data_IF_947764996857
#
_entry.id   IF_947764996857
#
_cell.length_a   1.000
_cell.length_b   1.000
_cell.length_c   1.000
_cell.angle_alpha   90.00
_cell.angle_beta   90.00
_cell.angle_gamma   90.00
#
_symmetry.space_group_name_H-M   'P 1'
#
loop_
_entity.id
_entity.type
_entity.pdbx_description
1 polymer ?
2 polymer ?
3 water ?
#
# COMPACT_ATOMS: atom_id res chain seq x y z
N UNK A 1 23.52 -5.20 13.14
CA UNK A 1 24.79 -4.49 13.24
C UNK A 1 25.28 -4.01 11.86
N UNK A 2 25.32 -2.70 11.66
CA UNK A 2 24.94 -1.71 12.67
C UNK A 2 23.42 -1.55 12.77
N UNK A 3 22.95 -1.16 13.94
CA UNK A 3 21.51 -1.01 14.15
C UNK A 3 21.09 0.46 14.19
N UNK A 4 20.19 0.83 13.30
CA UNK A 4 19.51 2.10 13.37
C UNK A 4 18.23 1.88 14.17
N UNK A 5 17.88 2.85 15.01
CA UNK A 5 16.71 2.75 15.86
C UNK A 5 15.98 4.09 15.87
N UNK A 6 14.78 4.16 15.29
CA UNK A 6 14.01 5.43 15.35
C UNK A 6 12.96 5.22 16.40
N UNK A 7 12.66 6.23 17.22
CA UNK A 7 11.74 5.92 18.31
C UNK A 7 10.60 6.85 18.79
N UNK A 8 9.71 7.29 17.89
CA UNK A 8 8.34 6.86 18.18
C UNK A 8 7.90 6.06 16.96
N UNK A 9 7.39 4.85 17.13
CA UNK A 9 6.99 4.05 15.96
C UNK A 9 5.93 4.82 15.16
N UNK A 10 5.09 5.55 15.90
CA UNK A 10 4.05 6.36 15.31
C UNK A 10 4.07 7.76 15.94
N UNK A 11 3.68 8.78 15.18
CA UNK A 11 3.61 10.14 15.71
C UNK A 11 2.43 10.90 15.11
N UNK A 12 1.63 11.52 15.96
CA UNK A 12 0.48 12.31 15.50
C UNK A 12 0.71 13.80 15.73
N UNK A 13 0.69 14.58 14.65
CA UNK A 13 1.00 16.01 14.76
C UNK A 13 0.00 16.91 14.03
N UNK A 14 -0.01 18.18 14.42
CA UNK A 14 -0.86 19.19 13.81
C UNK A 14 -0.11 19.89 12.68
N UNK A 15 -0.78 20.14 11.55
CA UNK A 15 -0.16 20.92 10.48
C UNK A 15 0.27 22.30 10.98
N UNK A 16 1.49 22.71 10.67
CA UNK A 16 2.02 23.97 11.15
C UNK A 16 3.00 23.77 12.29
N UNK A 17 2.88 22.65 12.98
CA UNK A 17 3.78 22.33 14.09
C UNK A 17 5.18 22.02 13.59
N UNK A 18 6.12 21.89 14.52
CA UNK A 18 7.47 21.44 14.19
C UNK A 18 7.65 20.00 14.66
N UNK A 19 8.17 19.15 13.78
CA UNK A 19 8.34 17.74 14.10
C UNK A 19 9.80 17.31 14.15
N UNK A 20 10.16 16.61 15.21
CA UNK A 20 11.50 16.06 15.35
C UNK A 20 11.44 14.53 15.43
N UNK A 21 12.10 13.86 14.49
CA UNK A 21 12.14 12.40 14.47
C UNK A 21 13.55 11.91 14.76
N UNK A 22 13.67 11.07 15.78
CA UNK A 22 14.98 10.64 16.27
C UNK A 22 15.45 9.32 15.66
N UNK A 23 16.75 9.19 15.48
CA UNK A 23 17.35 7.96 14.98
C UNK A 23 18.66 7.68 15.72
N UNK A 24 18.69 6.58 16.46
CA UNK A 24 19.84 6.24 17.29
C UNK A 24 20.76 5.20 16.65
N UNK A 25 21.84 5.65 16.03
CA UNK A 25 22.84 4.73 15.50
C UNK A 25 23.62 4.10 16.65
N UNK A 26 23.52 2.79 16.79
CA UNK A 26 24.15 2.08 17.92
C UNK A 26 25.67 1.95 17.76
N UNK A 27 26.26 2.85 16.99
CA UNK A 27 27.70 2.95 16.81
C UNK A 27 28.00 4.24 16.06
N UNK A 28 29.11 4.89 16.42
CA UNK A 28 29.48 6.17 15.83
C UNK A 28 29.66 6.08 14.32
N UNK A 29 28.79 6.75 13.57
CA UNK A 29 28.86 6.72 12.12
C UNK A 29 29.10 8.09 11.51
N UNK A 30 29.61 9.02 12.30
CA UNK A 30 29.87 10.39 11.87
C UNK A 30 28.63 11.01 11.23
N UNK A 31 28.83 11.68 10.09
CA UNK A 31 27.72 12.28 9.36
C UNK A 31 27.31 11.40 8.19
N UNK A 32 27.34 10.08 8.39
CA UNK A 32 26.95 9.14 7.35
C UNK A 32 25.60 8.50 7.66
N UNK A 33 24.57 9.34 7.75
CA UNK A 33 23.21 8.89 8.01
C UNK A 33 22.28 9.43 6.93
N UNK A 34 21.31 8.61 6.51
CA UNK A 34 20.43 9.01 5.42
C UNK A 34 18.96 8.90 5.80
N UNK A 35 18.14 9.84 5.34
CA UNK A 35 16.71 9.84 5.64
C UNK A 35 15.88 9.59 4.39
N UNK A 36 14.85 8.75 4.53
CA UNK A 36 13.96 8.46 3.42
C UNK A 36 12.50 8.67 3.81
N UNK A 37 11.71 9.16 2.87
CA UNK A 37 10.27 9.22 3.03
C UNK A 37 9.60 8.19 2.13
N UNK A 38 8.77 7.33 2.71
CA UNK A 38 7.99 6.40 1.92
C UNK A 38 6.50 6.59 2.17
N UNK A 39 5.79 7.01 1.13
CA UNK A 39 4.34 7.16 1.21
C UNK A 39 3.69 5.88 0.69
N UNK A 40 2.44 5.66 1.07
CA UNK A 40 1.73 4.43 0.74
C UNK A 40 1.82 4.02 -0.73
N UNK A 41 2.12 2.75 -0.96
CA UNK A 41 2.28 2.20 -2.31
C UNK A 41 3.34 2.91 -3.13
N UNK A 42 4.39 3.40 -2.48
CA UNK A 42 5.48 4.06 -3.19
C UNK A 42 6.85 3.56 -2.76
N UNK A 43 7.82 3.72 -3.65
CA UNK A 43 9.21 3.47 -3.32
C UNK A 43 9.71 4.55 -2.38
N UNK A 44 10.77 4.26 -1.62
CA UNK A 44 11.34 5.30 -0.74
C UNK A 44 11.84 6.51 -1.51
N UNK A 45 11.79 7.68 -0.87
CA UNK A 45 12.32 8.90 -1.47
C UNK A 45 13.34 9.55 -0.54
N UNK A 46 14.55 9.76 -1.07
CA UNK A 46 15.63 10.33 -0.28
C UNK A 46 15.35 11.78 0.10
N UNK A 47 15.33 12.05 1.39
CA UNK A 47 15.08 13.40 1.89
C UNK A 47 16.38 14.11 2.22
N UNK A 48 17.23 13.44 2.98
CA UNK A 48 18.49 14.01 3.46
C UNK A 48 19.60 12.98 3.39
N UNK A 49 20.65 13.29 2.63
CA UNK A 49 21.84 12.45 2.65
C UNK A 49 22.84 13.04 3.64
N UNK A 50 23.68 12.18 4.21
CA UNK A 50 24.70 12.59 5.17
C UNK A 50 24.20 13.51 6.29
N UNK A 51 23.50 12.92 7.26
CA UNK A 51 23.08 13.61 8.48
C UNK A 51 22.19 14.84 8.25
N UNK A 52 22.65 15.79 7.43
CA UNK A 52 21.97 17.06 7.31
C UNK A 52 22.14 17.75 5.95
N UNK A 53 22.67 17.04 4.97
CA UNK A 53 22.88 17.62 3.65
C UNK A 53 21.58 17.67 2.86
N UNK A 54 21.36 18.79 2.17
CA UNK A 54 20.17 18.98 1.35
C UNK A 54 20.10 18.00 0.20
N UNK A 55 18.87 17.76 -0.27
CA UNK A 55 18.64 16.96 -1.48
C UNK A 55 17.81 17.79 -2.45
N UNK A 56 18.27 17.89 -3.69
CA UNK A 56 17.61 18.69 -4.71
C UNK A 56 16.17 18.25 -4.94
N UNK A 57 15.26 19.21 -5.02
CA UNK A 57 13.86 18.91 -5.28
C UNK A 57 13.02 18.72 -4.04
N UNK A 58 13.68 18.42 -2.92
CA UNK A 58 12.98 18.21 -1.65
C UNK A 58 12.64 19.54 -0.99
N UNK A 59 11.39 19.71 -0.56
CA UNK A 59 10.90 20.91 0.13
C UNK A 59 11.83 21.40 1.24
N UNK A 60 11.95 22.72 1.36
CA UNK A 60 12.94 23.32 2.26
C UNK A 60 12.65 23.06 3.74
N UNK A 61 11.40 22.74 4.06
CA UNK A 61 11.00 22.53 5.44
C UNK A 61 11.66 21.28 6.05
N UNK A 62 12.13 20.38 5.20
CA UNK A 62 12.84 19.20 5.66
C UNK A 62 14.31 19.52 5.95
N UNK A 63 14.80 19.03 7.08
CA UNK A 63 16.20 19.23 7.46
C UNK A 63 16.69 18.12 8.38
N UNK A 64 18.00 17.90 8.38
CA UNK A 64 18.60 16.85 9.19
C UNK A 64 19.48 17.40 10.29
N UNK A 65 19.79 16.56 11.27
CA UNK A 65 20.60 16.97 12.41
C UNK A 65 21.23 15.77 13.12
N UNK A 66 22.35 16.02 13.79
CA UNK A 66 23.01 14.99 14.56
C UNK A 66 24.37 14.59 14.00
N UNK A 67 25.09 13.79 14.78
CA UNK A 67 26.38 13.26 14.35
C UNK A 67 26.80 12.13 15.29
N UNK A 68 27.66 11.25 14.80
CA UNK A 68 28.10 10.11 15.57
C UNK A 68 27.02 9.05 15.70
N UNK A 69 26.13 9.22 16.67
CA UNK A 69 25.13 8.19 16.96
C UNK A 69 23.68 8.69 16.90
N UNK A 70 23.38 9.76 17.63
CA UNK A 70 22.01 10.27 17.68
C UNK A 70 21.72 11.24 16.55
N UNK A 71 20.62 11.01 15.84
CA UNK A 71 20.25 11.83 14.69
C UNK A 71 18.82 12.34 14.77
N UNK A 72 18.55 13.42 14.04
CA UNK A 72 17.23 14.04 14.07
C UNK A 72 16.78 14.49 12.69
N UNK A 73 15.61 14.01 12.27
CA UNK A 73 14.94 14.54 11.09
C UNK A 73 13.94 15.59 11.55
N UNK A 74 13.89 16.72 10.85
CA UNK A 74 13.00 17.81 11.25
C UNK A 74 12.18 18.37 10.10
N UNK A 75 10.89 18.57 10.37
CA UNK A 75 10.03 19.29 9.45
C UNK A 75 9.68 20.63 10.05
N UNK A 76 10.12 21.71 9.38
CA UNK A 76 9.89 23.08 9.83
C UNK A 76 8.45 23.33 10.22
N UNK A 77 7.59 23.48 9.22
CA UNK A 77 6.16 23.62 9.44
C UNK A 77 5.45 22.50 8.67
N UNK A 78 4.95 21.50 9.39
CA UNK A 78 4.45 20.29 8.77
C UNK A 78 3.19 20.53 7.92
N UNK A 79 3.14 19.84 6.78
CA UNK A 79 2.02 19.95 5.86
C UNK A 79 1.27 18.63 5.81
N UNK A 80 -0.03 18.66 5.46
CA UNK A 80 -0.84 17.46 5.30
C UNK A 80 -0.21 16.41 4.39
N UNK A 81 0.56 16.87 3.40
CA UNK A 81 1.18 15.97 2.42
C UNK A 81 2.38 15.23 2.98
N UNK A 82 2.81 15.59 4.19
CA UNK A 82 3.97 14.95 4.81
C UNK A 82 3.59 13.66 5.52
N UNK A 83 2.32 13.26 5.38
CA UNK A 83 1.85 11.99 5.92
C UNK A 83 2.62 10.84 5.27
N UNK A 84 2.98 9.84 6.06
CA UNK A 84 3.72 8.70 5.55
C UNK A 84 4.74 8.19 6.55
N UNK A 85 5.53 7.20 6.12
CA UNK A 85 6.55 6.60 6.98
C UNK A 85 7.92 7.19 6.69
N UNK A 86 8.72 7.38 7.74
CA UNK A 86 10.04 7.97 7.59
C UNK A 86 11.14 7.02 8.07
N UNK A 87 12.02 6.63 7.15
CA UNK A 87 13.10 5.69 7.46
C UNK A 87 14.46 6.37 7.52
N UNK A 88 15.32 5.90 8.41
CA UNK A 88 16.72 6.34 8.42
C UNK A 88 17.61 5.18 8.00
N UNK A 89 18.77 5.47 7.42
CA UNK A 89 19.65 4.43 6.91
C UNK A 89 21.13 4.65 7.21
N UNK A 90 21.81 3.59 7.64
CA UNK A 90 23.26 3.59 7.75
C UNK A 90 23.90 3.78 6.38
N UNK A 91 24.77 4.77 6.27
CA UNK A 91 25.45 5.03 5.02
C UNK A 91 26.95 5.02 5.19
N UNK A 92 27.42 4.27 6.18
CA UNK A 92 28.83 4.27 6.55
C UNK A 92 29.46 2.90 6.43
N UNK A 93 28.82 1.90 7.03
CA UNK A 93 29.41 0.57 7.09
C UNK A 93 28.46 -0.52 6.59
N UNK A 94 28.94 -1.31 5.64
CA UNK A 94 28.22 -2.49 5.20
C UNK A 94 28.27 -3.55 6.29
N UNK A 95 27.17 -4.28 6.50
CA UNK A 95 25.92 -4.25 5.73
C UNK A 95 25.05 -3.00 5.99
N UNK A 96 24.59 -2.36 4.93
CA UNK A 96 23.70 -1.21 5.04
C UNK A 96 22.42 -1.61 5.77
N UNK A 97 22.00 -0.78 6.71
CA UNK A 97 20.82 -1.11 7.52
C UNK A 97 19.85 0.06 7.63
N UNK A 98 18.59 -0.28 7.90
CA UNK A 98 17.53 0.72 8.00
C UNK A 98 16.87 0.69 9.38
N UNK A 99 16.39 1.84 9.82
CA UNK A 99 15.61 1.93 11.04
C UNK A 99 14.22 1.37 10.78
N UNK A 100 13.49 1.04 11.83
CA UNK A 100 12.19 0.41 11.69
C UNK A 100 11.11 1.36 11.14
N UNK A 101 11.37 2.66 11.10
CA UNK A 101 10.35 3.53 10.54
C UNK A 101 9.57 4.29 11.60
N UNK A 102 9.28 5.55 11.32
CA UNK A 102 8.28 6.29 12.09
C UNK A 102 7.15 6.75 11.18
N UNK A 103 5.94 6.30 11.46
CA UNK A 103 4.79 6.73 10.68
C UNK A 103 4.23 8.04 11.23
N UNK A 104 3.97 8.99 10.34
CA UNK A 104 3.52 10.31 10.74
C UNK A 104 2.05 10.53 10.41
N UNK A 105 1.26 10.85 11.43
CA UNK A 105 -0.15 11.18 11.20
C UNK A 105 -0.38 12.68 11.30
N UNK A 106 -1.31 13.19 10.51
CA UNK A 106 -1.64 14.61 10.50
C UNK A 106 -3.01 14.85 11.13
N UNK A 107 -3.03 15.68 12.18
CA UNK A 107 -4.28 16.01 12.85
C UNK A 107 -5.12 16.95 12.01
N UNK A 108 -6.43 16.94 12.26
CA UNK A 108 -7.36 17.85 11.61
C UNK A 108 -8.61 17.93 12.47
N UNK A 109 -9.50 18.87 12.16
CA UNK A 109 -10.76 18.97 12.86
C UNK A 109 -11.55 17.68 12.68
N UNK A 110 -12.30 17.29 13.70
CA UNK A 110 -13.09 16.06 13.65
C UNK A 110 -14.10 16.09 12.51
N UNK A 111 -14.09 15.04 11.69
CA UNK A 111 -15.03 14.94 10.58
C UNK A 111 -15.80 13.62 10.66
N UNK A 112 -17.12 13.73 10.73
CA UNK A 112 -17.96 12.55 10.79
C UNK A 112 -17.95 11.83 9.43
N UNK A 113 -18.10 10.50 9.45
CA UNK A 113 -18.10 9.73 8.20
C UNK A 113 -19.41 9.84 7.45
N UNK A 114 -19.33 9.76 6.12
CA UNK A 114 -20.51 9.53 5.30
C UNK A 114 -20.68 8.03 5.15
N UNK A 115 -21.88 7.53 5.45
CA UNK A 115 -22.11 6.10 5.46
C UNK A 115 -23.00 5.66 4.30
N UNK A 116 -22.56 4.61 3.60
CA UNK A 116 -23.32 4.05 2.48
C UNK A 116 -23.36 2.53 2.59
N UNK A 117 -24.51 1.94 2.32
CA UNK A 117 -24.65 0.48 2.37
C UNK A 117 -24.97 -0.07 0.97
N UNK A 118 -24.35 -1.19 0.63
CA UNK A 118 -24.54 -1.82 -0.67
C UNK A 118 -25.02 -3.26 -0.55
N UNK A 119 -26.15 -3.59 -1.20
CA UNK A 119 -26.70 -4.95 -1.23
C UNK A 119 -25.90 -5.85 -2.17
N UNK A 120 -26.02 -7.18 -2.01
CA UNK A 120 -25.30 -8.08 -2.91
C UNK A 120 -25.84 -7.98 -4.34
N UNK A 121 -24.96 -8.14 -5.33
CA UNK A 121 -25.41 -8.18 -6.71
C UNK A 121 -26.06 -9.53 -7.00
N UNK A 122 -27.06 -9.53 -7.86
CA UNK A 122 -27.69 -10.78 -8.29
C UNK A 122 -26.64 -11.66 -8.97
N UNK A 123 -25.65 -11.00 -9.57
CA UNK A 123 -24.55 -11.69 -10.23
C UNK A 123 -23.76 -12.55 -9.24
N UNK A 124 -23.55 -12.03 -8.03
CA UNK A 124 -22.86 -12.79 -7.00
C UNK A 124 -23.79 -13.82 -6.37
N UNK A 125 -25.04 -13.43 -6.17
CA UNK A 125 -26.04 -14.29 -5.55
C UNK A 125 -26.17 -15.62 -6.27
N UNK A 126 -26.08 -15.57 -7.60
CA UNK A 126 -26.14 -16.79 -8.42
C UNK A 126 -25.03 -17.78 -8.05
N UNK A 127 -23.90 -17.26 -7.58
CA UNK A 127 -22.76 -18.11 -7.24
C UNK A 127 -22.89 -18.72 -5.85
N UNK A 128 -23.99 -18.40 -5.16
CA UNK A 128 -24.27 -19.00 -3.87
C UNK A 128 -23.75 -18.22 -2.67
N UNK A 129 -23.17 -17.06 -2.93
CA UNK A 129 -22.61 -16.24 -1.86
C UNK A 129 -23.14 -14.81 -1.93
N UNK A 130 -23.33 -14.18 -0.78
CA UNK A 130 -23.79 -12.80 -0.74
C UNK A 130 -22.87 -11.93 0.11
N UNK A 131 -22.29 -10.92 -0.52
CA UNK A 131 -21.49 -9.94 0.20
C UNK A 131 -22.25 -8.64 0.38
N UNK A 132 -22.30 -8.15 1.61
CA UNK A 132 -22.91 -6.86 1.89
C UNK A 132 -21.82 -5.91 2.36
N UNK A 133 -21.75 -4.73 1.74
CA UNK A 133 -20.65 -3.81 1.98
C UNK A 133 -21.12 -2.49 2.60
N UNK A 134 -20.43 -2.05 3.65
CA UNK A 134 -20.72 -0.76 4.28
C UNK A 134 -19.54 0.19 4.10
N UNK A 135 -19.82 1.37 3.55
CA UNK A 135 -18.76 2.34 3.28
C UNK A 135 -18.79 3.50 4.26
N UNK A 136 -17.64 3.78 4.88
CA UNK A 136 -17.48 4.95 5.73
C UNK A 136 -16.50 5.90 5.05
N UNK A 137 -16.97 7.08 4.67
CA UNK A 137 -16.21 7.95 3.79
C UNK A 137 -15.72 9.24 4.44
N UNK A 138 -14.40 9.48 4.33
CA UNK A 138 -13.77 10.73 4.74
C UNK A 138 -14.06 11.16 6.17
N UNK A 139 -13.48 10.46 7.14
CA UNK A 139 -13.72 10.79 8.54
C UNK A 139 -12.43 10.97 9.34
N UNK A 140 -12.55 11.61 10.50
CA UNK A 140 -11.43 11.78 11.42
C UNK A 140 -11.96 12.00 12.83
N UNK A 141 -11.34 11.36 13.84
CA UNK A 141 -10.14 10.50 13.77
C UNK A 141 -10.40 9.13 13.17
N UNK A 142 -9.34 8.30 13.13
CA UNK A 142 -9.42 6.98 12.51
C UNK A 142 -10.33 6.02 13.28
N UNK A 143 -10.37 6.17 14.59
CA UNK A 143 -11.18 5.28 15.44
C UNK A 143 -12.65 5.32 15.08
N UNK A 144 -13.15 4.21 14.55
CA UNK A 144 -14.56 4.11 14.17
C UNK A 144 -15.08 2.72 14.47
N UNK A 145 -16.37 2.60 14.75
CA UNK A 145 -16.97 1.31 15.04
C UNK A 145 -18.04 0.96 14.01
N UNK A 146 -17.88 -0.21 13.38
CA UNK A 146 -18.85 -0.71 12.44
C UNK A 146 -19.54 -1.95 12.99
N UNK A 147 -20.87 -1.89 13.09
CA UNK A 147 -21.64 -3.02 13.60
C UNK A 147 -22.68 -3.49 12.60
N UNK A 148 -22.60 -4.76 12.22
CA UNK A 148 -23.57 -5.36 11.31
C UNK A 148 -24.73 -5.97 12.07
N UNK A 149 -25.94 -5.67 11.61
CA UNK A 149 -27.14 -6.26 12.20
C UNK A 149 -28.03 -6.85 11.11
N UNK A 150 -28.47 -8.08 11.33
CA UNK A 150 -29.36 -8.76 10.39
C UNK A 150 -30.63 -9.18 11.13
N UNK A 151 -31.74 -8.52 10.81
CA UNK A 151 -32.99 -8.67 11.57
C UNK A 151 -32.72 -8.45 13.06
N UNK A 152 -31.99 -7.38 13.34
CA UNK A 152 -31.58 -6.98 14.70
C UNK A 152 -30.73 -8.02 15.42
N UNK A 153 -30.19 -8.98 14.65
CA UNK A 153 -29.21 -9.91 15.20
C UNK A 153 -27.83 -9.36 14.96
N UNK A 154 -27.10 -9.10 16.05
CA UNK A 154 -25.76 -8.55 15.96
C UNK A 154 -24.83 -9.58 15.33
N UNK A 155 -24.05 -9.14 14.34
CA UNK A 155 -23.15 -10.05 13.63
C UNK A 155 -21.72 -9.92 14.15
N UNK A 156 -21.04 -11.06 14.31
CA UNK A 156 -19.66 -11.07 14.78
C UNK A 156 -18.89 -12.22 14.17
N UNK A 157 -17.72 -11.90 13.61
CA UNK A 157 -16.83 -12.92 13.06
C UNK A 157 -17.07 -13.23 11.60
N UNK A 158 -18.15 -12.71 11.04
CA UNK A 158 -18.46 -12.96 9.64
C UNK A 158 -18.32 -11.70 8.77
N UNK A 159 -17.46 -10.80 9.22
CA UNK A 159 -17.21 -9.57 8.46
C UNK A 159 -15.71 -9.24 8.47
N UNK A 160 -15.26 -8.60 7.40
CA UNK A 160 -13.87 -8.15 7.33
C UNK A 160 -13.81 -6.65 7.04
N UNK A 161 -12.75 -6.02 7.51
CA UNK A 161 -12.65 -4.56 7.49
C UNK A 161 -11.35 -4.11 6.84
N UNK A 162 -11.33 -2.86 6.38
CA UNK A 162 -10.16 -2.34 5.68
C UNK A 162 -10.18 -0.81 5.62
N UNK A 163 -9.17 -0.19 6.22
CA UNK A 163 -9.08 1.27 6.26
C UNK A 163 -8.04 1.76 5.27
N UNK A 164 -8.31 2.92 4.66
CA UNK A 164 -7.33 3.53 3.77
C UNK A 164 -6.25 4.26 4.53
N UNK A 165 -5.17 4.55 3.81
CA UNK A 165 -4.13 5.43 4.28
C UNK A 165 -4.69 6.84 4.43
N UNK A 166 -4.12 7.63 5.32
CA UNK A 166 -4.60 8.99 5.54
C UNK A 166 -4.45 9.83 4.28
N UNK A 167 -5.52 10.52 3.91
CA UNK A 167 -5.54 11.32 2.70
C UNK A 167 -4.51 12.44 2.76
N UNK A 168 -3.78 12.64 1.68
CA UNK A 168 -2.68 13.61 1.66
C UNK A 168 -3.16 15.05 1.58
N UNK A 169 -4.44 15.26 1.27
CA UNK A 169 -4.95 16.61 1.10
C UNK A 169 -5.87 17.07 2.23
N UNK A 170 -6.80 16.21 2.65
CA UNK A 170 -7.74 16.60 3.70
C UNK A 170 -7.54 15.82 5.01
N UNK A 171 -6.55 14.93 5.01
CA UNK A 171 -6.14 14.19 6.21
C UNK A 171 -7.23 13.29 6.80
N UNK A 172 -8.21 12.91 5.99
CA UNK A 172 -9.29 12.03 6.46
C UNK A 172 -8.99 10.56 6.17
N UNK A 173 -9.79 9.68 6.77
CA UNK A 173 -9.71 8.24 6.49
C UNK A 173 -11.00 7.76 5.85
N UNK A 174 -10.92 6.64 5.15
CA UNK A 174 -12.11 5.97 4.65
C UNK A 174 -12.06 4.49 5.01
N UNK A 175 -13.21 3.91 5.31
CA UNK A 175 -13.27 2.52 5.75
C UNK A 175 -14.28 1.72 4.92
N UNK A 176 -13.94 0.47 4.62
CA UNK A 176 -14.83 -0.42 3.91
C UNK A 176 -14.98 -1.73 4.69
N UNK A 177 -16.24 -2.13 4.91
CA UNK A 177 -16.53 -3.37 5.63
C UNK A 177 -17.43 -4.29 4.82
N UNK A 178 -17.04 -5.54 4.71
CA UNK A 178 -17.82 -6.53 3.98
C UNK A 178 -18.40 -7.60 4.89
N UNK A 179 -19.72 -7.65 4.97
CA UNK A 179 -20.40 -8.75 5.64
C UNK A 179 -20.70 -9.84 4.62
N UNK A 180 -20.18 -11.03 4.83
CA UNK A 180 -20.38 -12.12 3.89
C UNK A 180 -21.35 -13.17 4.42
N UNK A 181 -22.31 -13.56 3.59
CA UNK A 181 -23.29 -14.57 3.96
C UNK A 181 -23.47 -15.58 2.82
N UNK A 182 -23.98 -16.75 3.15
CA UNK A 182 -24.35 -17.71 2.12
C UNK A 182 -25.64 -17.23 1.46
N UNK A 183 -25.89 -17.69 0.24
CA UNK A 183 -27.10 -17.32 -0.49
C UNK A 183 -28.34 -17.72 0.29
N UNK A 184 -28.30 -18.93 0.85
CA UNK A 184 -29.41 -19.46 1.65
C UNK A 184 -29.68 -18.59 2.86
N UNK A 185 -28.62 -18.30 3.63
CA UNK A 185 -28.74 -17.47 4.82
C UNK A 185 -29.25 -16.06 4.49
N UNK A 186 -28.77 -15.51 3.39
CA UNK A 186 -29.12 -14.14 3.01
C UNK A 186 -30.60 -13.99 2.70
N UNK A 187 -31.17 -14.96 2.01
CA UNK A 187 -32.57 -14.88 1.57
C UNK A 187 -33.56 -15.22 2.68
N UNK A 188 -33.04 -15.69 3.81
CA UNK A 188 -33.90 -16.06 4.94
C UNK A 188 -34.08 -14.91 5.91
N UNK A 189 -33.61 -13.73 5.53
CA UNK A 189 -33.71 -12.54 6.37
C UNK A 189 -34.08 -11.31 5.55
N UNK A 190 -34.54 -10.26 6.22
CA UNK A 190 -35.09 -9.11 5.52
C UNK A 190 -34.27 -7.83 5.69
N UNK A 191 -34.05 -7.43 6.94
CA UNK A 191 -33.39 -6.14 7.22
C UNK A 191 -31.90 -6.27 7.45
N UNK A 192 -31.12 -5.71 6.53
CA UNK A 192 -29.66 -5.71 6.63
C UNK A 192 -29.17 -4.30 6.90
N UNK A 193 -28.36 -4.14 7.94
CA UNK A 193 -27.96 -2.83 8.41
C UNK A 193 -26.54 -2.77 8.96
N UNK A 194 -25.88 -1.64 8.73
CA UNK A 194 -24.59 -1.38 9.37
C UNK A 194 -24.71 -0.16 10.27
N UNK A 195 -24.28 -0.31 11.52
CA UNK A 195 -24.36 0.76 12.50
C UNK A 195 -23.00 1.38 12.76
N UNK A 196 -22.89 2.68 12.58
CA UNK A 196 -21.61 3.37 12.66
C UNK A 196 -21.52 4.29 13.88
N UNK A 197 -20.50 4.08 14.70
CA UNK A 197 -20.21 4.95 15.83
C UNK A 197 -18.91 5.71 15.60
N UNK A 198 -18.94 7.01 15.81
CA UNK A 198 -17.77 7.85 15.58
C UNK A 198 -17.86 9.14 16.41
N UNK A 199 -16.70 9.70 16.76
CA UNK A 199 -16.64 10.89 17.60
C UNK A 199 -17.37 12.08 16.96
N UNK A 200 -17.47 12.06 15.64
CA UNK A 200 -18.13 13.13 14.90
C UNK A 200 -19.64 12.98 14.83
N UNK A 201 -20.14 11.84 15.29
CA UNK A 201 -21.58 11.58 15.28
C UNK A 201 -22.15 11.69 16.70
N UNK A 202 -23.14 12.54 16.88
CA UNK A 202 -23.77 12.73 18.18
C UNK A 202 -24.44 11.45 18.67
N UNK A 203 -24.97 10.68 17.71
CA UNK A 203 -25.54 9.37 18.00
C UNK A 203 -25.19 8.44 16.84
N UNK A 204 -25.18 7.12 17.09
CA UNK A 204 -24.86 6.15 16.02
C UNK A 204 -25.72 6.32 14.78
N UNK A 205 -25.12 6.13 13.61
CA UNK A 205 -25.83 6.24 12.34
C UNK A 205 -26.09 4.87 11.75
N UNK A 206 -27.33 4.64 11.31
CA UNK A 206 -27.68 3.37 10.69
C UNK A 206 -28.15 3.54 9.25
N UNK A 207 -27.51 2.82 8.34
CA UNK A 207 -27.96 2.72 6.97
C UNK A 207 -28.36 1.28 6.69
N UNK A 208 -29.49 1.09 6.02
CA UNK A 208 -30.01 -0.25 5.83
C UNK A 208 -30.77 -0.42 4.53
N UNK A 209 -31.28 -1.63 4.32
CA UNK A 209 -32.14 -1.94 3.19
C UNK A 209 -32.90 -3.24 3.47
N UNK A 210 -34.11 -3.33 2.95
CA UNK A 210 -34.85 -4.59 3.01
C UNK A 210 -34.58 -5.38 1.74
N UNK A 211 -34.18 -6.64 1.92
CA UNK A 211 -33.82 -7.49 0.79
C UNK A 211 -34.98 -7.67 -0.19
N UNK A 212 -34.72 -7.37 -1.46
CA UNK A 212 -35.71 -7.54 -2.51
C UNK A 212 -36.72 -6.41 -2.60
N UNK A 213 -36.43 -5.30 -1.91
CA UNK A 213 -37.33 -4.16 -1.90
C UNK A 213 -36.94 -3.15 -2.98
N UNK B 1 15.60 11.70 -16.88
CA UNK B 1 14.81 10.60 -17.42
C UNK B 1 15.25 9.29 -16.76
N UNK B 2 16.00 9.41 -15.67
CA UNK B 2 16.50 8.25 -14.93
C UNK B 2 15.34 7.35 -14.49
N UNK B 3 15.15 6.24 -15.20
CA UNK B 3 14.03 5.35 -14.94
C UNK B 3 14.47 3.92 -14.63
N UNK B 4 13.93 3.37 -13.55
CA UNK B 4 14.13 1.97 -13.21
C UNK B 4 12.79 1.24 -13.25
N UNK B 5 12.64 0.32 -14.19
CA UNK B 5 11.39 -0.42 -14.34
C UNK B 5 11.57 -1.90 -13.98
N UNK B 6 10.88 -2.32 -12.93
CA UNK B 6 11.01 -3.69 -12.44
C UNK B 6 9.93 -4.61 -13.01
N UNK B 7 10.24 -5.90 -13.06
CA UNK B 7 9.32 -6.90 -13.58
C UNK B 7 8.07 -7.03 -12.72
N UNK B 8 7.01 -7.57 -13.32
CA UNK B 8 5.72 -7.69 -12.64
C UNK B 8 5.72 -8.63 -11.46
N UNK B 9 4.60 -8.66 -10.74
CA UNK B 9 4.46 -9.45 -9.52
C UNK B 9 4.61 -10.95 -9.79
N UNK B 10 5.02 -11.68 -8.76
CA UNK B 10 5.30 -13.10 -8.90
C UNK B 10 4.57 -13.95 -7.86
N UNK B 11 4.24 -15.18 -8.24
CA UNK B 11 3.82 -16.20 -7.28
C UNK B 11 4.77 -17.37 -7.40
N UNK B 12 5.32 -17.82 -6.28
CA UNK B 12 6.37 -18.84 -6.29
C UNK B 12 6.09 -19.97 -5.32
N UNK B 13 6.13 -21.21 -5.81
CA UNK B 13 6.06 -22.37 -4.94
C UNK B 13 7.26 -22.42 -4.02
N UNK B 14 7.06 -22.78 -2.75
CA UNK B 14 8.18 -22.86 -1.80
C UNK B 14 9.26 -23.82 -2.26
N UNK B 15 10.52 -23.41 -2.14
CA UNK B 15 11.63 -24.22 -2.57
C UNK B 15 12.03 -23.94 -4.01
N UNK B 16 11.12 -23.35 -4.78
CA UNK B 16 11.41 -23.00 -6.17
C UNK B 16 12.18 -21.69 -6.24
N UNK B 17 12.47 -21.24 -7.46
CA UNK B 17 13.22 -20.02 -7.65
C UNK B 17 12.53 -19.05 -8.61
N UNK B 18 12.86 -17.77 -8.48
CA UNK B 18 12.34 -16.74 -9.36
C UNK B 18 13.44 -15.72 -9.62
N UNK B 19 13.50 -15.22 -10.85
CA UNK B 19 14.48 -14.20 -11.20
C UNK B 19 13.78 -12.87 -11.48
N UNK B 20 13.90 -11.94 -10.55
CA UNK B 20 13.34 -10.60 -10.72
C UNK B 20 14.25 -9.77 -11.63
N UNK B 21 13.70 -8.76 -12.28
CA UNK B 21 14.45 -7.95 -13.23
C UNK B 21 14.31 -6.45 -12.97
N UNK B 22 15.37 -5.71 -13.24
CA UNK B 22 15.38 -4.25 -13.11
C UNK B 22 16.00 -3.64 -14.37
N UNK B 23 15.21 -2.90 -15.12
CA UNK B 23 15.71 -2.29 -16.35
C UNK B 23 16.00 -0.81 -16.10
N UNK B 24 17.16 -0.35 -16.58
CA UNK B 24 17.60 1.01 -16.34
C UNK B 24 17.44 1.87 -17.59
N UNK B 25 17.29 3.17 -17.38
CA UNK B 25 17.15 4.12 -18.48
C UNK B 25 17.44 5.53 -17.99
N UNK B 26 17.57 6.47 -18.92
CA UNK B 26 17.79 7.86 -18.58
C UNK B 26 19.22 8.19 -18.20
N UNK B 27 20.06 7.16 -18.16
CA UNK B 27 21.47 7.34 -17.86
C UNK B 27 22.28 6.24 -18.51
N UNK B 28 23.61 6.35 -18.44
CA UNK B 28 24.49 5.32 -18.98
C UNK B 28 24.60 4.17 -17.98
N UNK B 29 23.93 3.06 -18.30
CA UNK B 29 23.80 1.90 -17.43
C UNK B 29 25.13 1.41 -16.84
N UNK B 30 26.20 1.53 -17.63
CA UNK B 30 27.52 1.00 -17.27
C UNK B 30 28.10 1.61 -15.98
N UNK B 31 27.79 2.88 -15.72
CA UNK B 31 28.57 3.67 -14.77
C UNK B 31 28.26 3.48 -13.27
N UNK B 32 27.00 3.34 -12.89
CA UNK B 32 26.67 3.31 -11.46
C UNK B 32 26.15 1.94 -10.99
N UNK B 33 26.35 1.66 -9.70
CA UNK B 33 25.88 0.41 -9.11
C UNK B 33 24.38 0.29 -9.09
N UNK B 34 23.91 -0.91 -8.74
CA UNK B 34 22.49 -1.15 -8.54
C UNK B 34 22.30 -2.04 -7.31
N UNK B 35 21.57 -1.51 -6.33
CA UNK B 35 21.32 -2.24 -5.09
C UNK B 35 19.94 -2.86 -5.07
N UNK B 36 19.78 -3.91 -4.26
CA UNK B 36 18.48 -4.53 -4.08
C UNK B 36 18.08 -4.50 -2.61
N UNK B 37 16.83 -4.12 -2.36
CA UNK B 37 16.32 -3.99 -1.00
C UNK B 37 15.00 -4.74 -0.84
N UNK B 38 14.84 -5.44 0.28
CA UNK B 38 13.62 -6.19 0.54
C UNK B 38 12.77 -5.50 1.61
N UNK B 39 11.46 -5.46 1.37
CA UNK B 39 10.52 -4.99 2.37
C UNK B 39 9.41 -6.01 2.59
N UNK B 40 9.51 -6.77 3.68
CA UNK B 40 8.48 -7.72 4.05
C UNK B 40 7.21 -6.97 4.46
N UNK B 41 6.04 -7.59 4.24
CA UNK B 41 4.73 -6.96 4.47
C UNK B 41 4.60 -6.29 5.83
N UNK B 42 4.17 -5.02 5.83
CA UNK B 42 4.03 -4.23 7.05
C UNK B 42 5.30 -4.22 7.88
N UNK B 43 6.42 -3.94 7.24
CA UNK B 43 7.71 -3.93 7.92
C UNK B 43 8.69 -2.96 7.25
N UNK B 44 9.95 -3.00 7.67
CA UNK B 44 10.94 -2.06 7.20
C UNK B 44 11.82 -2.59 6.09
N UNK B 45 12.84 -1.81 5.75
CA UNK B 45 13.73 -2.15 4.65
C UNK B 45 14.94 -2.95 5.11
N UNK B 46 15.24 -4.02 4.39
CA UNK B 46 16.47 -4.79 4.64
C UNK B 46 17.29 -4.87 3.36
N UNK B 47 18.58 -4.56 3.48
CA UNK B 47 19.47 -4.51 2.34
C UNK B 47 19.92 -5.91 1.93
N UNK B 48 20.12 -6.10 0.62
CA UNK B 48 20.47 -7.41 0.08
C UNK B 48 21.87 -7.45 -0.53
N UNK B 49 22.19 -6.46 -1.37
CA UNK B 49 23.50 -6.41 -2.00
C UNK B 49 23.57 -5.42 -3.14
N UNK B 50 24.74 -5.35 -3.78
CA UNK B 50 24.92 -4.47 -4.94
C UNK B 50 25.69 -5.16 -6.05
N UNK B 51 25.67 -4.55 -7.23
CA UNK B 51 26.40 -5.08 -8.38
C UNK B 51 26.79 -3.95 -9.33
N UNK B 52 28.05 -3.95 -9.74
CA UNK B 52 28.55 -2.98 -10.71
C UNK B 52 28.39 -3.52 -12.13
N UNK B 53 27.44 -2.96 -12.88
CA UNK B 53 27.18 -3.40 -14.26
C UNK B 53 28.33 -3.07 -15.21
N UNK B 54 29.31 -2.30 -14.73
CA UNK B 54 30.48 -1.98 -15.50
C UNK B 54 31.33 -3.20 -15.81
N UNK B 55 31.42 -4.10 -14.84
CA UNK B 55 32.16 -5.35 -15.03
C UNK B 55 31.34 -6.55 -14.60
N UNK B 56 30.63 -6.41 -13.48
CA UNK B 56 29.81 -7.49 -12.95
C UNK B 56 30.20 -7.83 -11.53
N UNK B 57 31.04 -7.01 -10.93
CA UNK B 57 31.48 -7.22 -9.55
C UNK B 57 30.31 -7.03 -8.58
N UNK B 58 30.16 -7.99 -7.67
CA UNK B 58 29.07 -7.97 -6.70
C UNK B 58 29.54 -8.23 -5.28
N UNK B 59 28.90 -7.58 -4.32
CA UNK B 59 29.04 -7.96 -2.92
C UNK B 59 27.63 -7.94 -2.33
N UNK B 60 27.35 -8.91 -1.47
CA UNK B 60 25.99 -9.05 -0.94
C UNK B 60 25.94 -8.76 0.55
N UNK B 61 24.75 -8.43 1.05
CA UNK B 61 24.49 -8.63 2.47
C UNK B 61 24.59 -10.13 2.66
N UNK B 62 25.17 -10.59 3.77
CA UNK B 62 25.39 -12.03 3.82
C UNK B 62 24.54 -12.73 4.91
N UNK B 63 23.24 -12.49 4.78
CA UNK B 63 22.23 -13.41 5.28
C UNK B 63 21.35 -13.70 4.07
N UNK B 64 21.62 -12.97 3.00
CA UNK B 64 20.94 -13.15 1.71
C UNK B 64 21.82 -13.84 0.65
N UNK B 65 22.89 -14.50 1.08
CA UNK B 65 23.82 -15.12 0.13
C UNK B 65 23.33 -16.48 -0.36
N UNK B 66 22.91 -17.35 0.56
CA UNK B 66 22.32 -18.62 0.19
C UNK B 66 20.88 -18.44 -0.21
N UNK B 67 20.61 -17.31 -0.86
CA UNK B 67 19.25 -16.89 -1.16
C UNK B 67 19.22 -15.98 -2.40
N UNK B 68 20.11 -14.99 -2.46
CA UNK B 68 20.09 -14.02 -3.54
C UNK B 68 21.30 -14.17 -4.48
N UNK B 69 21.10 -13.77 -5.72
CA UNK B 69 22.15 -13.82 -6.74
C UNK B 69 21.95 -12.70 -7.74
N UNK B 70 22.98 -11.87 -7.93
CA UNK B 70 22.85 -10.67 -8.76
C UNK B 70 23.65 -10.76 -10.06
N UNK B 71 23.00 -10.43 -11.17
CA UNK B 71 23.66 -10.38 -12.48
C UNK B 71 23.22 -9.14 -13.25
N UNK B 72 23.93 -8.81 -14.32
CA UNK B 72 23.56 -7.71 -15.20
C UNK B 72 23.60 -8.12 -16.67
N UNK B 73 23.02 -7.29 -17.53
CA UNK B 73 23.04 -7.53 -18.97
C UNK B 73 23.15 -6.19 -19.69
N UNK B 74 24.39 -5.83 -20.04
CA UNK B 74 24.68 -4.52 -20.63
C UNK B 74 23.99 -4.32 -21.98
N UNK B 75 23.87 -5.40 -22.73
CA UNK B 75 23.26 -5.37 -24.07
C UNK B 75 21.78 -4.98 -24.04
N UNK B 76 21.16 -5.10 -22.87
CA UNK B 76 19.76 -4.76 -22.72
C UNK B 76 19.56 -3.76 -21.59
N UNK B 77 20.68 -3.38 -20.95
CA UNK B 77 20.66 -2.44 -19.83
C UNK B 77 19.71 -2.90 -18.72
N UNK B 78 20.01 -4.05 -18.12
CA UNK B 78 19.12 -4.67 -17.15
C UNK B 78 19.86 -5.45 -16.08
N UNK B 79 19.45 -5.26 -14.83
CA UNK B 79 19.98 -6.05 -13.72
C UNK B 79 18.96 -7.09 -13.27
N UNK B 80 19.45 -8.20 -12.75
CA UNK B 80 18.58 -9.29 -12.32
C UNK B 80 18.90 -9.74 -10.90
N UNK B 81 17.90 -10.24 -10.19
CA UNK B 81 18.13 -10.87 -8.89
C UNK B 81 17.37 -12.18 -8.78
N UNK B 82 18.11 -13.28 -8.81
CA UNK B 82 17.53 -14.61 -8.65
C UNK B 82 17.37 -14.97 -7.17
N UNK B 83 16.15 -15.33 -6.78
CA UNK B 83 15.88 -15.76 -5.42
C UNK B 83 15.70 -17.26 -5.37
N UNK B 84 16.56 -17.95 -4.61
CA UNK B 84 16.62 -19.41 -4.64
C UNK B 84 16.02 -20.07 -3.41
N UNK B 85 15.46 -21.27 -3.61
CA UNK B 85 14.83 -22.10 -2.57
C UNK B 85 13.96 -21.25 -1.61
N UNK B 86 12.92 -20.66 -2.20
CA UNK B 86 12.12 -19.68 -1.50
C UNK B 86 11.25 -20.24 -0.38
N UNK B 87 11.16 -19.47 0.70
CA UNK B 87 10.33 -19.78 1.85
C UNK B 87 9.20 -18.75 1.91
N UNK B 88 8.11 -19.09 2.59
CA UNK B 88 7.00 -18.16 2.77
C UNK B 88 7.44 -16.87 3.44
N UNK B 89 8.56 -16.93 4.18
CA UNK B 89 9.10 -15.76 4.83
C UNK B 89 9.72 -14.80 3.81
N UNK B 90 10.11 -15.34 2.65
CA UNK B 90 10.71 -14.51 1.61
C UNK B 90 9.68 -13.69 0.85
N UNK B 91 8.40 -13.87 1.18
CA UNK B 91 7.33 -13.07 0.57
C UNK B 91 7.50 -11.61 0.94
N UNK B 92 7.71 -10.78 -0.07
CA UNK B 92 7.95 -9.35 0.13
C UNK B 92 7.92 -8.55 -1.16
N UNK B 93 8.04 -7.24 -1.04
CA UNK B 93 8.29 -6.37 -2.19
C UNK B 93 9.80 -6.18 -2.33
N UNK B 94 10.32 -6.37 -3.53
CA UNK B 94 11.75 -6.22 -3.74
C UNK B 94 12.07 -5.01 -4.62
N UNK B 95 12.76 -4.04 -4.02
CA UNK B 95 13.15 -2.83 -4.72
C UNK B 95 14.55 -2.93 -5.29
N UNK B 96 14.73 -2.39 -6.49
CA UNK B 96 16.07 -2.16 -7.02
C UNK B 96 16.34 -0.66 -6.92
N UNK B 97 17.61 -0.28 -6.78
CA UNK B 97 17.93 1.12 -6.59
C UNK B 97 19.31 1.45 -7.16
N UNK B 98 19.41 2.60 -7.81
CA UNK B 98 20.67 3.01 -8.41
C UNK B 98 21.39 4.02 -7.53
N UNK B 99 22.53 3.61 -6.98
CA UNK B 99 23.45 4.55 -6.37
C UNK B 99 23.89 5.54 -7.42
N UNK B 100 24.36 6.71 -7.00
CA UNK B 100 24.97 7.62 -7.96
C UNK B 100 26.46 7.71 -7.68
N UNK B 101 26.85 7.48 -6.43
CA UNK B 101 28.19 7.83 -5.99
C UNK B 101 28.56 7.14 -4.67
N UNK B 102 27.64 7.12 -3.72
CA UNK B 102 27.92 6.47 -2.44
C UNK B 102 26.79 5.53 -2.03
N UNK B 103 26.57 5.42 -0.73
CA UNK B 103 25.66 4.43 -0.20
C UNK B 103 24.20 4.89 -0.16
N UNK B 104 23.95 6.12 -0.59
CA UNK B 104 22.59 6.64 -0.61
C UNK B 104 21.94 6.48 -1.97
N UNK B 105 20.62 6.32 -1.97
CA UNK B 105 19.88 6.03 -3.19
C UNK B 105 18.78 7.05 -3.45
N UNK B 106 18.98 7.90 -4.45
CA UNK B 106 17.99 8.88 -4.84
C UNK B 106 17.03 8.29 -5.88
N UNK B 107 17.42 7.18 -6.48
CA UNK B 107 16.65 6.56 -7.55
C UNK B 107 16.24 5.13 -7.21
N UNK B 108 14.93 4.88 -7.19
CA UNK B 108 14.38 3.56 -6.89
C UNK B 108 13.47 3.06 -8.01
N UNK B 109 13.34 1.74 -8.13
CA UNK B 109 12.34 1.15 -8.99
C UNK B 109 11.00 1.17 -8.26
N UNK B 110 9.93 0.76 -8.95
CA UNK B 110 8.60 0.79 -8.34
C UNK B 110 8.38 -0.37 -7.38
N UNK B 111 9.25 -1.38 -7.47
CA UNK B 111 9.16 -2.54 -6.61
C UNK B 111 8.43 -3.71 -7.25
N UNK B 112 8.83 -4.92 -6.88
CA UNK B 112 8.19 -6.12 -7.41
C UNK B 112 7.70 -7.01 -6.27
N UNK B 113 6.39 -7.30 -6.28
CA UNK B 113 5.79 -8.14 -5.25
C UNK B 113 6.02 -9.62 -5.53
N UNK B 114 6.54 -10.33 -4.54
CA UNK B 114 6.75 -11.77 -4.67
C UNK B 114 5.99 -12.52 -3.58
N UNK B 115 5.09 -13.40 -3.99
CA UNK B 115 4.32 -14.19 -3.05
C UNK B 115 4.77 -15.65 -3.09
N UNK B 116 5.16 -16.18 -1.93
CA UNK B 116 5.56 -17.57 -1.85
C UNK B 116 4.44 -18.41 -1.24
N UNK B 117 3.84 -19.27 -2.07
CA UNK B 117 2.73 -20.09 -1.64
C UNK B 117 2.54 -21.29 -2.56
N UNK B 118 2.00 -22.37 -2.01
CA UNK B 118 1.73 -23.58 -2.78
C UNK B 118 0.41 -23.44 -3.53
N UNK B 119 -0.37 -22.44 -3.14
CA UNK B 119 -1.69 -22.21 -3.73
C UNK B 119 -1.59 -21.81 -5.20
N UNK B 120 -2.66 -22.07 -5.94
CA UNK B 120 -2.72 -21.73 -7.36
C UNK B 120 -3.25 -20.32 -7.57
N UNK B 121 -2.98 -19.75 -8.75
CA UNK B 121 -3.53 -18.44 -9.10
C UNK B 121 -4.99 -18.56 -9.49
N UNK B 122 -5.80 -17.66 -8.96
CA UNK B 122 -7.20 -17.59 -9.35
C UNK B 122 -7.61 -16.15 -9.65
N UNK B 123 -8.21 -15.94 -10.82
CA UNK B 123 -8.71 -14.63 -11.19
C UNK B 123 -9.88 -14.24 -10.30
N UNK B 124 -10.10 -12.93 -10.14
CA UNK B 124 -11.18 -12.44 -9.28
C UNK B 124 -12.53 -12.41 -9.95
N UNK B 125 -13.57 -12.19 -9.15
CA UNK B 125 -14.89 -11.86 -9.67
C UNK B 125 -15.13 -10.38 -9.40
N UNK B 126 -15.69 -9.68 -10.38
CA UNK B 126 -15.98 -8.26 -10.21
C UNK B 126 -17.48 -8.03 -10.12
N UNK B 127 -17.93 -7.60 -8.94
CA UNK B 127 -19.36 -7.37 -8.70
C UNK B 127 -19.63 -5.88 -8.52
N UNK B 128 -20.79 -5.42 -9.01
CA UNK B 128 -21.20 -4.02 -8.84
C UNK B 128 -21.61 -3.74 -7.40
N UNK B 129 -21.32 -2.54 -6.90
CA UNK B 129 -21.72 -2.18 -5.55
C UNK B 129 -23.06 -1.44 -5.59
N UNK B 130 -23.17 -0.45 -6.48
CA UNK B 130 -24.45 0.16 -6.89
C UNK B 130 -25.31 0.77 -5.77
N UNK B 131 -25.62 2.07 -5.90
CA UNK B 131 -26.40 2.79 -4.90
C UNK B 131 -27.91 2.69 -5.14
N UNK B 139 -27.60 14.31 -1.68
CA UNK B 139 -27.15 14.87 -2.93
C UNK B 139 -26.01 14.07 -3.55
N UNK B 140 -25.17 13.50 -2.70
CA UNK B 140 -24.05 12.69 -3.16
C UNK B 140 -24.40 11.20 -3.12
N UNK B 141 -23.99 10.48 -4.16
CA UNK B 141 -24.18 9.04 -4.21
C UNK B 141 -22.83 8.32 -4.21
N UNK B 142 -22.82 7.08 -3.72
CA UNK B 142 -21.62 6.28 -3.72
C UNK B 142 -21.81 5.01 -4.53
N UNK B 143 -20.80 4.65 -5.30
CA UNK B 143 -20.82 3.41 -6.07
C UNK B 143 -19.41 2.85 -6.16
N UNK B 144 -19.29 1.57 -6.50
CA UNK B 144 -17.98 0.96 -6.59
C UNK B 144 -17.95 -0.45 -7.13
N UNK B 145 -16.82 -1.12 -6.93
CA UNK B 145 -16.65 -2.48 -7.41
C UNK B 145 -16.11 -3.38 -6.31
N UNK B 146 -16.66 -4.59 -6.23
CA UNK B 146 -16.15 -5.59 -5.30
C UNK B 146 -15.34 -6.63 -6.07
N UNK B 147 -14.02 -6.57 -5.90
CA UNK B 147 -13.12 -7.48 -6.57
C UNK B 147 -12.80 -8.66 -5.64
N UNK B 148 -13.55 -9.74 -5.78
CA UNK B 148 -13.56 -10.80 -4.78
C UNK B 148 -12.91 -12.11 -5.22
N UNK B 149 -12.27 -12.78 -4.26
CA UNK B 149 -11.75 -14.13 -4.42
C UNK B 149 -10.68 -14.26 -5.50
N UNK B 150 -9.55 -13.59 -5.28
CA UNK B 150 -8.41 -13.73 -6.18
C UNK B 150 -7.14 -14.07 -5.41
N UNK B 151 -6.15 -14.57 -6.13
CA UNK B 151 -4.85 -14.91 -5.55
C UNK B 151 -3.80 -15.02 -6.64
N UNK B 152 -2.61 -14.45 -6.41
CA UNK B 152 -2.31 -13.67 -5.20
C UNK B 152 -2.49 -12.18 -5.43
N UNK B 153 -1.98 -11.37 -4.50
CA UNK B 153 -1.87 -9.94 -4.71
C UNK B 153 -0.90 -9.70 -5.86
N UNK B 154 -0.99 -8.54 -6.52
CA UNK B 154 -1.94 -7.45 -6.33
C UNK B 154 -3.00 -7.36 -7.43
N UNK B 155 -3.92 -6.42 -7.26
CA UNK B 155 -4.83 -6.05 -8.34
C UNK B 155 -4.81 -4.54 -8.50
N UNK B 156 -4.80 -4.06 -9.73
CA UNK B 156 -4.87 -2.64 -9.99
C UNK B 156 -6.31 -2.27 -10.35
N UNK B 157 -6.77 -1.15 -9.79
CA UNK B 157 -8.13 -0.70 -10.05
C UNK B 157 -8.15 0.79 -10.40
N UNK B 158 -8.71 1.12 -11.56
CA UNK B 158 -8.93 2.50 -11.95
C UNK B 158 -10.37 2.70 -12.41
N UNK B 159 -10.79 3.96 -12.51
CA UNK B 159 -12.15 4.28 -12.92
C UNK B 159 -12.14 5.10 -14.22
N UNK B 160 -12.97 4.69 -15.17
CA UNK B 160 -13.08 5.35 -16.47
C UNK B 160 -11.74 5.51 -17.18
N UNK B 161 -10.96 4.42 -17.17
CA UNK B 161 -9.65 4.40 -17.82
C UNK B 161 -8.72 5.48 -17.30
N UNK B 162 -8.90 5.85 -16.02
CA UNK B 162 -8.04 6.83 -15.38
C UNK B 162 -8.60 8.24 -15.37
N UNK B 163 -9.64 8.47 -16.17
CA UNK B 163 -10.22 9.80 -16.31
C UNK B 163 -10.93 10.26 -15.03
N UNK B 164 -11.34 9.29 -14.22
CA UNK B 164 -12.02 9.59 -12.96
C UNK B 164 -11.14 9.20 -11.77
N UNK B 165 -10.58 10.20 -11.10
CA UNK B 165 -9.70 9.96 -9.95
C UNK B 165 -10.21 10.66 -8.70
N UNK B 166 -10.92 11.77 -8.89
CA UNK B 166 -11.47 12.52 -7.76
C UNK B 166 -12.61 11.78 -7.07
N UNK B 167 -12.54 11.69 -5.75
CA UNK B 167 -13.57 11.02 -4.98
C UNK B 167 -13.38 9.52 -4.89
N UNK B 168 -12.36 9.01 -5.57
CA UNK B 168 -12.09 7.58 -5.60
C UNK B 168 -11.36 7.11 -4.33
N UNK B 169 -11.77 5.95 -3.83
CA UNK B 169 -11.06 5.28 -2.75
C UNK B 169 -10.91 3.79 -3.06
N UNK B 170 -9.68 3.35 -3.26
CA UNK B 170 -9.40 1.92 -3.41
C UNK B 170 -8.80 1.38 -2.11
N UNK B 171 -9.56 0.51 -1.45
CA UNK B 171 -9.17 -0.01 -0.15
C UNK B 171 -8.19 -1.17 -0.28
N UNK B 172 -7.32 -1.35 0.73
CA UNK B 172 -6.44 -2.53 0.71
C UNK B 172 -7.24 -3.82 0.81
N UNK B 173 -6.82 -4.83 0.05
CA UNK B 173 -7.50 -6.12 0.07
C UNK B 173 -7.44 -6.75 1.45
N UNK B 174 -8.46 -7.56 1.77
CA UNK B 174 -8.46 -8.31 3.01
C UNK B 174 -8.29 -9.79 2.69
N UNK B 175 -7.64 -10.54 3.59
CA UNK B 175 -7.40 -11.96 3.35
C UNK B 175 -8.50 -12.79 4.01
N UNK B 176 -9.29 -13.46 3.17
CA UNK B 176 -10.44 -14.22 3.64
C UNK B 176 -10.03 -15.57 4.21
N UNK B 177 -10.97 -16.23 4.89
CA UNK B 177 -10.73 -17.54 5.46
C UNK B 177 -10.46 -18.57 4.37
N UNK B 178 -11.04 -18.34 3.20
CA UNK B 178 -10.88 -19.24 2.06
C UNK B 178 -9.44 -19.28 1.57
N UNK B 179 -8.67 -18.23 1.89
CA UNK B 179 -7.29 -18.14 1.45
C UNK B 179 -7.17 -17.25 0.23
N UNK B 180 -8.27 -16.59 -0.12
CA UNK B 180 -8.28 -15.69 -1.26
C UNK B 180 -8.41 -14.24 -0.80
N UNK B 181 -8.09 -13.31 -1.69
CA UNK B 181 -8.19 -11.90 -1.38
C UNK B 181 -9.50 -11.32 -1.88
N UNK B 182 -10.01 -10.32 -1.16
CA UNK B 182 -11.18 -9.57 -1.59
C UNK B 182 -10.91 -8.08 -1.42
N UNK B 183 -11.21 -7.30 -2.45
CA UNK B 183 -10.86 -5.88 -2.45
C UNK B 183 -12.06 -5.00 -2.83
N UNK B 184 -12.09 -3.80 -2.28
CA UNK B 184 -13.14 -2.84 -2.60
C UNK B 184 -12.56 -1.55 -3.19
N UNK B 185 -13.26 -1.00 -4.17
CA UNK B 185 -12.90 0.29 -4.75
C UNK B 185 -14.16 1.09 -5.03
N UNK B 186 -14.28 2.26 -4.40
CA UNK B 186 -15.49 3.06 -4.54
C UNK B 186 -15.18 4.46 -5.06
N UNK B 187 -16.23 5.16 -5.46
CA UNK B 187 -16.12 6.55 -5.86
C UNK B 187 -17.43 7.28 -5.53
N UNK B 188 -17.31 8.46 -4.95
CA UNK B 188 -18.48 9.28 -4.66
C UNK B 188 -18.75 10.24 -5.81
N UNK B 189 -19.97 10.19 -6.34
CA UNK B 189 -20.39 11.05 -7.45
C UNK B 189 -21.75 11.66 -7.13
N UNK B 190 -22.09 12.80 -7.76
CA UNK B 190 -23.44 13.32 -7.59
C UNK B 190 -24.50 12.35 -8.12
N UNK B 191 -25.60 12.20 -7.39
CA UNK B 191 -26.61 11.21 -7.74
C UNK B 191 -27.32 11.49 -9.07
N UNK B 192 -27.29 12.74 -9.51
CA UNK B 192 -27.95 13.11 -10.76
C UNK B 192 -27.16 12.68 -11.99
N UNK B 193 -25.89 12.33 -11.77
CA UNK B 193 -25.03 11.90 -12.88
C UNK B 193 -25.20 10.42 -13.15
N UNK B 194 -25.86 9.71 -12.24
CA UNK B 194 -26.06 8.27 -12.38
C UNK B 194 -26.84 7.93 -13.64
N UNK B 195 -27.60 8.89 -14.15
CA UNK B 195 -28.35 8.70 -15.37
C UNK B 195 -27.58 9.17 -16.59
N UNK B 196 -26.79 10.22 -16.41
CA UNK B 196 -26.01 10.80 -17.51
C UNK B 196 -24.70 10.06 -17.73
N UNK B 197 -23.83 10.12 -16.73
CA UNK B 197 -22.47 9.59 -16.85
C UNK B 197 -22.42 8.07 -16.67
N UNK B 198 -21.64 7.41 -17.52
CA UNK B 198 -21.37 5.98 -17.36
C UNK B 198 -20.19 5.79 -16.41
N UNK B 199 -20.23 4.73 -15.61
CA UNK B 199 -19.15 4.48 -14.67
C UNK B 199 -18.61 3.06 -14.82
N UNK B 200 -17.33 2.97 -15.13
CA UNK B 200 -16.67 1.69 -15.37
C UNK B 200 -15.42 1.57 -14.53
N UNK B 201 -15.38 0.56 -13.66
CA UNK B 201 -14.16 0.29 -12.91
C UNK B 201 -13.28 -0.64 -13.74
N UNK B 202 -12.00 -0.31 -13.83
CA UNK B 202 -11.07 -1.09 -14.62
C UNK B 202 -10.20 -1.96 -13.74
N UNK B 203 -10.46 -3.26 -13.75
CA UNK B 203 -9.77 -4.19 -12.88
C UNK B 203 -8.76 -5.03 -13.64
N UNK B 204 -7.52 -5.05 -13.15
CA UNK B 204 -6.47 -5.83 -13.77
C UNK B 204 -5.72 -6.71 -12.77
N UNK B 205 -5.81 -8.02 -12.96
CA UNK B 205 -5.08 -8.97 -12.12
C UNK B 205 -4.13 -9.79 -12.99
N UNK B 206 -2.93 -9.24 -13.18
CA UNK B 206 -1.92 -9.81 -14.07
C UNK B 206 -1.37 -11.20 -13.71
N UNK B 207 -1.31 -11.56 -12.41
CA UNK B 207 -0.92 -12.94 -12.10
C UNK B 207 -1.81 -14.00 -12.76
N UNK B 208 -3.06 -13.66 -13.04
CA UNK B 208 -3.96 -14.58 -13.73
C UNK B 208 -4.32 -14.02 -15.11
N UNK B 209 -3.60 -12.99 -15.52
CA UNK B 209 -3.79 -12.33 -16.82
C UNK B 209 -5.21 -11.82 -17.03
N UNK B 210 -5.93 -11.57 -15.93
CA UNK B 210 -7.32 -11.15 -16.01
C UNK B 210 -7.48 -9.63 -16.05
N UNK B 211 -8.05 -9.14 -17.15
CA UNK B 211 -8.48 -7.76 -17.25
C UNK B 211 -10.00 -7.72 -17.36
N UNK B 212 -10.66 -6.97 -16.48
CA UNK B 212 -12.11 -6.86 -16.52
C UNK B 212 -12.58 -5.41 -16.44
N UNK B 213 -13.46 -5.03 -17.37
CA UNK B 213 -14.11 -3.74 -17.31
C UNK B 213 -15.57 -3.91 -16.90
N UNK B 214 -15.91 -3.41 -15.72
CA UNK B 214 -17.26 -3.55 -15.19
C UNK B 214 -17.98 -2.21 -15.08
N UNK B 215 -19.05 -2.07 -15.85
CA UNK B 215 -19.90 -0.88 -15.77
C UNK B 215 -20.85 -1.03 -14.58
N UNK B 216 -20.89 -0.02 -13.71
CA UNK B 216 -21.72 -0.10 -12.51
C UNK B 216 -22.96 0.78 -12.62
N UNK B 217 -24.12 0.18 -12.35
CA UNK B 217 -25.41 0.83 -12.55
C UNK B 217 -26.34 0.65 -11.36
N UNK B 218 -27.24 1.62 -11.14
CA UNK B 218 -28.38 1.35 -10.25
C UNK B 218 -29.26 0.28 -10.87
N UNK B 219 -29.98 -0.49 -10.05
CA UNK B 219 -30.87 -1.52 -10.57
C UNK B 219 -32.32 -1.05 -10.57
N UNK B 220 -33.17 -1.81 -11.26
CA UNK B 220 -34.58 -1.46 -11.41
C UNK B 220 -34.75 -0.08 -12.03
#
# INVERSE_FOLDING_TARGET
DIVMTQSPATLSVTPGDRVSLSCRASQSISDYLHWYQQKSHESPRLLIKYASQSISGIPSRFSGSGSGSDFTLSINSVEPEDVGVYYCQNGHSFPLTFGAGTKLELKRTVAAPSVFIFPPSDEQLKSGTASVVCLLNNFYPREAKVQWKVDNALQSGNSQESVTEQDSKDSTYSLSSTLTLSKADYEKHKVYACEVTHQGLSSPVTKSFNRGE
QVQLQQSGAELVKPGASVKLSCKASGYTFTNYDINWVRQRPEQGLEWIGWIFPGDGSTQYNEKFKGKATLTTDTSSSTAYMQLSRLTSEDSAVYFCARQTTATWFAYWGQGTLVTVSAASTKGPSVFPLAPSSKSTSGGTAALGCLVKDYFPEPVTVSWNSGALTSGVHTFPAVLQSSGLYSLSSVVTVPSSSLGTQTYICNVNHKPSNTKVDKRVEPKS
#
